data_IF_745209242788
#
_entry.id   IF_745209242788
#
_cell.length_a   1.000
_cell.length_b   1.000
_cell.length_c   1.000
_cell.angle_alpha   90.00
_cell.angle_beta   90.00
_cell.angle_gamma   90.00
#
_symmetry.space_group_name_H-M   'P 1'
#
loop_
_entity.id
_entity.type
_entity.pdbx_description
1 polymer ?
#
# COMPACT_ATOMS: atom_id res chain seq x y z
N UNK A 1 19.33 21.66 -4.89
CA UNK A 1 19.21 20.28 -4.05
C UNK A 1 17.99 19.92 -4.24
N UNK A 2 17.83 18.99 -5.40
CA UNK A 2 16.44 17.69 -5.54
C UNK A 2 16.45 16.96 -4.63
N UNK A 3 15.76 17.08 -3.18
CA UNK A 3 15.41 16.02 -2.42
C UNK A 3 15.22 14.89 -3.29
N UNK A 4 16.04 13.80 -3.09
CA UNK A 4 15.73 12.06 -2.96
C UNK A 4 14.78 12.13 -2.07
N UNK A 5 13.81 11.69 -2.95
CA UNK A 5 12.73 10.88 -2.06
C UNK A 5 13.10 9.60 -1.43
N UNK A 6 14.33 9.57 -0.44
CA UNK A 6 14.04 8.09 0.35
C UNK A 6 12.47 7.82 0.73
N UNK A 7 11.98 6.78 -0.06
CA UNK A 7 10.25 6.42 -0.11
C UNK A 7 10.02 6.18 1.65
N UNK A 8 9.30 7.08 2.19
CA UNK A 8 9.21 6.61 3.64
C UNK A 8 8.19 5.30 3.09
N UNK A 9 8.12 4.15 3.51
CA UNK A 9 7.98 3.07 3.65
C UNK A 9 6.10 3.80 4.35
N UNK A 10 5.48 4.18 3.10
CA UNK A 10 3.53 4.35 4.29
C UNK A 10 3.36 3.38 4.41
N UNK A 11 3.33 2.91 5.65
CA UNK A 11 2.72 1.89 6.87
C UNK A 11 0.91 2.22 7.00
N UNK A 12 0.10 1.25 6.02
CA UNK A 12 -1.70 1.86 6.48
C UNK A 12 -1.50 0.80 6.86
N UNK A 13 -2.68 0.81 7.84
CA UNK A 13 -3.45 0.17 8.70
C UNK A 13 -4.56 -0.76 8.04
N UNK A 14 -4.85 -1.65 8.60
CA UNK A 14 -6.15 -2.69 8.36
C UNK A 14 -7.35 -1.80 8.19
N UNK A 15 -8.30 -1.48 7.30
CA UNK A 15 -9.62 -0.92 7.28
C UNK A 15 -9.25 1.03 6.78
N UNK A 16 -7.90 1.39 7.02
CA UNK A 16 -8.13 2.26 6.05
C UNK A 16 -8.87 2.55 4.77
N UNK A 17 -8.34 3.85 4.57
CA UNK A 17 -8.98 3.72 2.96
C UNK A 17 -7.80 3.95 2.37
N UNK A 18 -7.93 3.39 1.04
CA UNK A 18 -6.44 2.83 0.08
C UNK A 18 -5.95 4.17 -0.35
N UNK A 19 -5.26 4.71 -0.38
CA UNK A 19 -4.57 6.05 -1.07
C UNK A 19 -4.55 6.05 -2.27
N UNK A 20 -4.16 4.53 -2.95
CA UNK A 20 -3.40 4.93 -4.27
C UNK A 20 -3.70 2.76 -4.67
N UNK A 21 -3.96 2.29 -6.16
CA UNK A 21 -4.29 1.78 -6.77
C UNK A 21 -3.23 0.63 -6.63
N UNK A 22 -2.94 -0.15 -5.99
CA UNK A 22 -1.53 -1.47 -6.31
C UNK A 22 -1.45 -2.64 -5.47
N UNK A 23 -0.19 -3.32 -5.73
CA UNK A 23 0.35 -4.56 -4.82
C UNK A 23 0.55 -3.56 -3.92
N UNK A 24 0.09 -4.29 -2.06
CA UNK A 24 0.41 -3.89 -1.24
C UNK A 24 0.93 -5.09 -0.43
N UNK A 25 2.20 -5.30 0.43
CA UNK A 25 2.98 -6.41 1.43
C UNK A 25 2.22 -5.74 2.42
N UNK A 26 1.40 -6.96 3.14
CA UNK A 26 1.50 -7.08 4.70
C UNK A 26 2.70 -7.57 5.53
N UNK A 27 3.14 -6.67 6.29
CA UNK A 27 4.71 -6.57 6.67
C UNK A 27 4.64 -7.80 7.40
N UNK A 28 3.68 -8.43 8.28
CA UNK A 28 3.61 -9.55 9.17
C UNK A 28 3.26 -10.42 8.62
N UNK A 29 2.80 -11.11 7.40
CA UNK A 29 2.79 -12.20 6.68
C UNK A 29 3.33 -12.24 5.27
N UNK A 30 3.61 -11.64 4.87
CA UNK A 30 5.08 -11.05 3.63
C UNK A 30 3.76 -11.57 2.55
N UNK A 31 2.42 -11.30 2.67
CA UNK A 31 1.94 -11.58 1.54
C UNK A 31 1.09 -10.09 0.86
N UNK A 32 1.74 -10.40 -0.39
CA UNK A 32 1.53 -9.42 -1.18
C UNK A 32 -0.36 -9.00 -1.60
N UNK A 33 -1.07 -8.14 -1.48
CA UNK A 33 -2.22 -8.09 -1.52
C UNK A 33 -2.00 -6.95 -2.70
N UNK A 34 -3.67 -6.83 -3.70
CA UNK A 34 -3.64 -5.98 -4.43
C UNK A 34 -5.11 -5.10 -3.98
N UNK A 35 -4.64 -3.68 -3.80
CA UNK A 35 -6.06 -2.97 -3.15
C UNK A 35 -6.01 -1.80 -4.28
N UNK A 36 -7.10 -1.39 -4.63
CA UNK A 36 -7.78 -0.58 -5.03
C UNK A 36 -8.14 0.63 -4.35
N UNK A 37 -7.91 2.16 -4.84
CA UNK A 37 -7.70 3.14 -4.20
C UNK A 37 -9.49 3.62 -4.11
N UNK A 38 -9.11 4.33 -2.93
CA UNK A 38 -10.83 4.46 -2.35
C UNK A 38 -11.51 3.43 -1.87
N UNK A 39 -11.14 2.00 -2.23
CA UNK A 39 -11.74 0.94 -1.33
C UNK A 39 -10.78 1.21 0.25
N UNK A 40 -11.02 0.02 1.29
CA UNK A 40 -10.40 -0.04 2.56
C UNK A 40 -9.59 -1.27 2.32
N UNK A 41 -8.11 -1.11 3.08
CA UNK A 41 -7.61 -2.10 3.27
C UNK A 41 -8.00 -3.59 3.98
N UNK A 42 -7.83 -4.90 3.34
CA UNK A 42 -8.35 -5.95 3.96
C UNK A 42 -8.27 -6.12 5.53
N UNK A 43 -9.20 -6.58 6.08
CA UNK A 43 -8.78 -7.29 7.82
C UNK A 43 -7.42 -7.63 7.34
N UNK A 44 -6.69 -7.90 8.69
CA UNK A 44 -5.80 -8.55 8.58
C UNK A 44 -5.42 -9.17 10.13
N UNK A 45 -4.18 -9.64 10.88
CA UNK A 45 -3.99 -9.94 11.95
C UNK A 45 -3.38 -8.78 12.41
N UNK A 46 -4.32 -8.76 14.31
CA UNK A 46 -3.95 -7.18 14.52
C UNK A 46 -2.47 -7.08 14.57
N UNK A 47 -2.52 -5.58 14.52
CA UNK A 47 -0.56 -4.92 14.23
C UNK A 47 0.09 -5.13 13.01
N UNK A 48 -0.49 -5.78 11.75
CA UNK A 48 -0.69 -5.94 10.67
C UNK A 48 -0.51 -4.35 9.75
N UNK A 49 0.21 -3.79 9.07
CA UNK A 49 0.69 -3.05 8.11
C UNK A 49 0.83 -3.30 7.05
N UNK A 50 0.37 -2.40 6.21
CA UNK A 50 0.41 -3.03 4.48
C UNK A 50 1.28 -1.41 3.55
N UNK A 51 2.68 -2.00 3.40
CA UNK A 51 3.21 -1.16 2.20
C UNK A 51 3.09 -1.18 0.89
N UNK A 52 2.97 0.01 -0.02
CA UNK A 52 2.97 -0.20 -1.06
C UNK A 52 4.10 -0.78 -1.20
N UNK A 53 3.86 -1.54 -2.14
CA UNK A 53 5.12 -2.63 -3.06
C UNK A 53 5.23 -2.26 -4.46
N UNK A 54 4.30 -2.38 -5.16
CA UNK A 54 3.71 -2.05 -6.75
C UNK A 54 2.43 -0.92 -7.15
N UNK A 55 2.63 -0.02 -7.66
CA UNK A 55 1.94 1.22 -7.64
C UNK A 55 1.78 0.63 -9.09
N UNK A 56 0.00 0.13 -9.08
CA UNK A 56 -0.54 0.18 -10.45
C UNK A 56 -0.92 1.15 -11.28
N UNK A 57 -0.01 1.60 -12.46
CA UNK A 57 -0.22 2.70 -13.32
C UNK A 57 -0.66 2.82 -14.03
N UNK A 58 -1.63 3.10 -14.49
CA UNK A 58 -2.49 2.98 -16.27
C UNK A 58 -2.25 4.11 -16.77
N UNK A 59 -0.73 3.79 -17.44
CA UNK A 59 -0.41 4.54 -18.47
C UNK A 59 -1.80 4.83 -19.47
N UNK A 60 -2.29 5.63 -19.48
CA UNK A 60 -3.43 6.28 -20.63
C UNK A 60 -3.77 8.19 -20.61
N UNK A 61 -2.81 8.42 -20.94
CA UNK A 61 -2.86 9.63 -22.18
C UNK A 61 -1.83 9.64 -22.79
#
# INVERSE_FOLDING_TARGET
MQKEERGTEERFKPGQVVPQSGQYLNQRTGTEVTCVKGKRFPPGPQGTTYTLSSATRHKGD
#
